data_IF_881224270408
#
_entry.id   IF_881224270408
#
_cell.length_a   1.000
_cell.length_b   1.000
_cell.length_c   1.000
_cell.angle_alpha   90.00
_cell.angle_beta   90.00
_cell.angle_gamma   90.00
#
_symmetry.space_group_name_H-M   'P 1'
#
loop_
_entity.id
_entity.type
_entity.pdbx_description
1 polymer ?
#
# COMPACT_ATOMS: atom_id res chain seq x y z
N UNK A 1 17.43 33.85 5.93
CA UNK A 1 16.86 32.62 5.39
C UNK A 1 17.56 31.51 4.92
N UNK A 2 18.71 30.47 5.36
CA UNK A 2 19.46 29.82 4.71
C UNK A 2 18.85 28.48 3.72
N UNK A 3 19.42 27.87 3.22
CA UNK A 3 18.91 27.38 1.88
C UNK A 3 18.35 26.21 2.78
N UNK A 4 18.57 25.61 3.79
CA UNK A 4 17.66 24.80 4.67
C UNK A 4 16.34 24.89 4.79
N UNK A 5 15.85 25.99 5.43
CA UNK A 5 14.37 26.65 5.02
C UNK A 5 13.92 26.43 3.93
N UNK A 6 14.15 26.50 3.24
CA UNK A 6 14.29 26.63 1.78
C UNK A 6 13.92 24.91 1.66
N UNK A 7 14.78 23.91 2.06
CA UNK A 7 14.82 22.38 1.29
C UNK A 7 13.52 21.53 2.19
N UNK A 8 13.41 22.22 4.18
CA UNK A 8 12.43 21.71 4.88
C UNK A 8 10.95 22.01 4.55
N UNK A 9 10.88 23.37 3.68
CA UNK A 9 9.34 24.03 3.19
C UNK A 9 9.16 23.66 1.72
N UNK A 10 10.11 22.64 0.90
CA UNK A 10 10.07 22.33 -0.36
C UNK A 10 9.23 20.80 -0.06
N UNK A 11 10.02 20.00 1.36
CA UNK A 11 9.84 18.78 1.74
C UNK A 11 8.01 18.59 1.79
N UNK A 12 8.14 19.99 3.08
CA UNK A 12 6.88 20.04 3.74
C UNK A 12 5.37 20.64 2.35
N UNK A 13 5.78 21.52 1.69
CA UNK A 13 5.24 21.82 0.46
C UNK A 13 4.78 19.98 -0.22
N UNK A 14 5.68 19.78 -0.67
CA UNK A 14 6.06 18.34 -1.48
C UNK A 14 4.69 17.09 -0.97
N UNK A 15 4.44 17.55 0.68
CA UNK A 15 3.91 16.88 2.03
C UNK A 15 2.85 17.39 1.48
N UNK A 16 2.63 18.56 1.64
CA UNK A 16 1.06 19.52 1.46
C UNK A 16 0.28 19.43 0.73
N UNK A 17 1.50 19.02 -0.84
CA UNK A 17 0.52 18.91 -2.09
C UNK A 17 -0.14 17.84 -2.42
N UNK A 18 0.37 16.86 -1.64
CA UNK A 18 -0.64 15.62 -1.52
C UNK A 18 -2.03 15.51 -1.71
N UNK A 19 -3.20 15.30 -2.52
CA UNK A 19 -4.05 15.51 -2.30
C UNK A 19 -4.69 14.05 -1.27
N UNK A 20 -5.38 14.59 -0.30
CA UNK A 20 -5.48 13.57 0.67
C UNK A 20 -6.90 12.88 0.51
N UNK A 21 -6.92 12.07 -1.00
CA UNK A 21 -7.98 11.33 -1.22
C UNK A 21 -7.70 11.04 -2.85
N UNK A 22 -6.92 10.97 -3.32
CA UNK A 22 -6.56 10.28 -4.14
C UNK A 22 -6.63 8.91 -4.28
N UNK A 23 -7.25 8.07 -4.60
CA UNK A 23 -7.08 6.39 -4.54
C UNK A 23 -6.13 6.33 -5.54
N UNK A 24 -4.60 6.52 -5.42
CA UNK A 24 -3.78 6.39 -6.44
C UNK A 24 -3.67 5.03 -6.52
N UNK A 25 -4.29 4.12 -5.85
CA UNK A 25 -4.50 2.73 -5.62
C UNK A 25 -5.44 2.76 -7.18
N UNK A 26 -4.47 2.12 -8.06
CA UNK A 26 -5.14 1.49 -9.44
C UNK A 26 -6.52 0.57 -8.64
N UNK A 27 -7.10 0.56 -8.92
CA UNK A 27 -8.41 -0.09 -8.70
C UNK A 27 -8.20 -1.77 -8.60
N UNK A 28 -7.53 -1.96 -7.84
CA UNK A 28 -7.17 -3.63 -6.84
C UNK A 28 -7.96 -3.92 -5.99
N UNK A 29 -8.90 -4.71 -5.49
CA UNK A 29 -9.14 -4.70 -4.27
C UNK A 29 -8.64 -4.60 -3.12
N UNK A 30 -8.79 -4.21 -2.25
CA UNK A 30 -8.90 -3.47 -0.99
C UNK A 30 -8.77 -4.59 0.07
N UNK A 31 -8.07 -4.77 1.11
CA UNK A 31 -8.12 -5.37 2.21
C UNK A 31 -9.23 -5.21 2.88
N UNK A 32 -10.09 -6.15 3.33
CA UNK A 32 -11.35 -6.39 3.85
C UNK A 32 -11.74 -6.99 5.07
N UNK A 33 -12.75 -6.60 5.66
CA UNK A 33 -13.35 -7.76 6.61
C UNK A 33 -14.57 -8.98 5.76
N UNK A 34 -14.63 -8.56 4.77
CA UNK A 34 -15.63 -9.67 3.74
C UNK A 34 -15.12 -11.02 3.30
N UNK A 35 -15.63 -11.91 3.66
CA UNK A 35 -15.10 -13.04 2.93
C UNK A 35 -16.60 -13.98 1.97
N UNK A 36 -16.36 -13.95 0.78
CA UNK A 36 -17.25 -14.26 0.49
C UNK A 36 -16.50 -16.33 0.28
N UNK A 37 -17.48 -16.99 0.32
CA UNK A 37 -17.11 -18.78 -0.01
C UNK A 37 -18.14 -19.30 -0.70
N UNK A 38 -17.51 -20.16 -2.12
CA UNK A 38 -18.63 -20.57 -2.95
C UNK A 38 -18.59 -21.86 -1.92
N UNK A 39 -19.90 -22.46 -2.17
CA UNK A 39 -20.42 -23.56 -0.84
C UNK A 39 -20.82 -24.54 -2.39
N UNK A 40 -21.49 -24.32 -2.67
CA UNK A 40 -21.92 -25.13 -4.29
C UNK A 40 -21.58 -24.49 -5.55
N UNK A 41 -20.57 -24.61 -6.79
CA UNK A 41 -19.95 -24.46 -7.65
C UNK A 41 -20.52 -24.76 -8.92
N UNK A 42 -22.14 -25.42 -8.70
CA UNK A 42 -23.19 -26.02 -9.61
C UNK A 42 -22.74 -27.23 -10.64
N UNK A 43 -21.44 -27.19 -11.19
CA UNK A 43 -20.99 -28.05 -12.15
C UNK A 43 -19.57 -28.35 -11.68
N UNK A 44 -18.95 -29.52 -11.88
CA UNK A 44 -17.46 -29.67 -11.20
C UNK A 44 -16.52 -29.57 -12.47
N UNK A 45 -17.13 -28.85 -13.38
CA UNK A 45 -16.47 -28.59 -15.07
C UNK A 45 -16.23 -26.69 -14.69
N UNK A 46 -17.10 -26.23 -13.52
CA UNK A 46 -17.00 -24.82 -13.62
C UNK A 46 -15.61 -24.33 -12.70
N UNK A 47 -14.78 -23.90 -12.42
CA UNK A 47 -13.89 -23.28 -11.56
C UNK A 47 -14.21 -21.77 -11.21
N UNK A 48 -14.18 -21.94 -9.67
CA UNK A 48 -14.44 -20.69 -9.41
C UNK A 48 -13.20 -20.11 -8.42
N UNK A 49 -12.83 -18.89 -8.30
CA UNK A 49 -12.62 -18.55 -7.04
C UNK A 49 -12.82 -16.99 -7.02
N UNK A 50 -12.62 -16.71 -5.90
CA UNK A 50 -12.89 -15.71 -5.20
C UNK A 50 -11.41 -14.75 -5.23
N UNK A 51 -11.54 -13.63 -5.32
CA UNK A 51 -10.72 -12.24 -5.05
C UNK A 51 -10.81 -11.75 -4.05
N UNK A 52 -9.67 -11.18 -3.53
CA UNK A 52 -9.77 -10.24 -2.60
C UNK A 52 -10.09 -10.56 -1.36
N UNK A 53 -10.69 -11.33 -1.33
CA UNK A 53 -11.98 -11.62 0.02
C UNK A 53 -13.03 -11.58 -0.25
N UNK A 54 -13.60 -10.11 -1.25
CA UNK A 54 -15.10 -10.44 -0.95
C UNK A 54 -15.06 -9.42 -2.57
N UNK A 55 -13.96 -9.03 -3.00
CA UNK A 55 -13.93 -8.13 -4.31
C UNK A 55 -14.74 -8.55 -5.54
N UNK A 56 -14.50 -9.86 -6.01
CA UNK A 56 -14.79 -10.60 -7.55
C UNK A 56 -14.71 -11.90 -7.32
N UNK A 57 -15.41 -12.40 -8.06
CA UNK A 57 -15.68 -13.80 -8.27
C UNK A 57 -15.32 -13.71 -9.68
N UNK A 58 -13.91 -14.58 -9.69
CA UNK A 58 -14.04 -15.45 -11.52
C UNK A 58 -14.34 -17.17 -11.39
N UNK A 59 -14.80 -16.62 -12.61
CA UNK A 59 -15.43 -18.22 -13.58
C UNK A 59 -14.61 -18.71 -14.52
N UNK A 60 -14.18 -19.93 -14.64
CA UNK A 60 -13.30 -20.70 -15.62
C UNK A 60 -14.23 -21.44 -15.89
N UNK A 61 -14.42 -21.48 -17.38
CA UNK A 61 -15.62 -22.93 -18.04
C UNK A 61 -14.15 -24.02 -18.47
N UNK A 62 -14.70 -25.10 -18.05
CA UNK A 62 -14.23 -26.40 -18.56
C UNK A 62 -14.79 -27.37 -18.42
N UNK A 63 -16.27 -27.43 -18.79
CA UNK A 63 -17.38 -28.28 -19.24
C UNK A 63 -17.61 -28.59 -20.33
N UNK A 64 -16.87 -27.98 -21.51
CA UNK A 64 -16.67 -28.02 -22.89
C UNK A 64 -17.94 -27.63 -23.20
N UNK A 65 -18.91 -27.16 -22.98
CA UNK A 65 -19.99 -26.82 -23.49
C UNK A 65 -20.02 -24.87 -23.21
N UNK A 66 -21.37 -24.49 -23.72
CA UNK A 66 -21.12 -22.60 -23.35
C UNK A 66 -22.02 -22.94 -22.34
N UNK A 67 -21.85 -22.00 -21.28
CA UNK A 67 -21.79 -21.32 -20.15
C UNK A 67 -22.40 -19.93 -20.04
N UNK A 68 -23.63 -19.60 -19.68
CA UNK A 68 -24.42 -18.23 -19.41
C UNK A 68 -24.95 -17.93 -18.00
N UNK A 69 -24.15 -17.18 -17.66
CA UNK A 69 -24.11 -16.17 -16.33
C UNK A 69 -25.41 -16.03 -16.50
N UNK A 70 -26.43 -15.88 -15.90
CA UNK A 70 -27.54 -14.92 -15.26
C UNK A 70 -27.31 -13.45 -14.84
N UNK A 71 -28.33 -12.61 -15.33
CA UNK A 71 -28.03 -10.88 -14.63
C UNK A 71 -28.77 -11.32 -13.49
N UNK A 72 -29.53 -10.21 -12.74
CA UNK A 72 -30.08 -9.68 -11.61
C UNK A 72 -32.02 -10.40 -12.38
N UNK A 73 -32.29 -10.15 -13.23
CA UNK A 73 -33.80 -10.17 -13.45
C UNK A 73 -33.50 -11.38 -14.78
N UNK A 74 -33.01 -12.36 -14.22
CA UNK A 74 -32.85 -13.74 -15.25
C UNK A 74 -32.15 -13.56 -16.82
N UNK A 75 -31.81 -12.14 -16.90
CA UNK A 75 -30.84 -11.88 -18.39
C UNK A 75 -29.92 -12.79 -18.75
N UNK A 76 -29.65 -13.03 -19.45
CA UNK A 76 -28.30 -13.34 -20.47
C UNK A 76 -26.86 -12.54 -19.54
N UNK A 77 -25.97 -12.35 -19.06
CA UNK A 77 -25.20 -11.66 -18.77
C UNK A 77 -23.73 -11.58 -19.23
N UNK A 78 -23.49 -12.63 -18.55
CA UNK A 78 -21.87 -13.62 -19.57
C UNK A 78 -22.20 -14.61 -20.06
N UNK A 79 -21.27 -14.74 -21.13
CA UNK A 79 -20.90 -15.93 -21.78
C UNK A 79 -19.87 -16.87 -22.09
N UNK A 80 -19.43 -18.04 -21.40
CA UNK A 80 -18.12 -18.61 -21.57
C UNK A 80 -18.68 -19.40 -22.62
N UNK A 81 -18.08 -19.66 -24.06
CA UNK A 81 -18.08 -20.42 -24.94
C UNK A 81 -16.77 -21.72 -24.86
N UNK A 82 -17.23 -22.88 -24.98
CA UNK A 82 -16.63 -23.97 -25.37
C UNK A 82 -15.10 -23.99 -25.75
N UNK A 83 -14.54 -22.78 -27.06
CA UNK A 83 -13.87 -22.24 -27.23
C UNK A 83 -12.92 -21.30 -26.58
N UNK A 84 -13.32 -20.99 -25.25
CA UNK A 84 -12.71 -20.02 -24.71
C UNK A 84 -12.72 -18.82 -24.78
N UNK A 85 -13.86 -18.68 -25.89
CA UNK A 85 -13.83 -17.29 -25.70
C UNK A 85 -14.96 -16.61 -24.37
N UNK A 86 -14.79 -15.32 -23.85
CA UNK A 86 -15.85 -14.70 -23.17
C UNK A 86 -16.50 -14.02 -23.57
N UNK A 87 -17.96 -13.20 -23.58
CA UNK A 87 -18.72 -12.74 -23.73
C UNK A 87 -19.57 -11.82 -22.91
N UNK A 88 -19.41 -10.63 -22.97
CA UNK A 88 -21.10 -9.72 -22.17
C UNK A 88 -21.95 -8.95 -22.72
N UNK A 89 -22.80 -9.11 -21.99
CA UNK A 89 -23.98 -8.71 -23.17
C UNK A 89 -24.06 -7.46 -22.50
N UNK A 90 -23.88 -6.06 -23.34
CA UNK A 90 -23.67 -4.92 -23.09
C UNK A 90 -24.95 -4.08 -22.98
N UNK A 91 -26.49 -5.09 -23.13
CA UNK A 91 -27.72 -4.76 -22.96
C UNK A 91 -27.92 -5.26 -21.55
N UNK A 92 -27.47 -5.99 -20.90
CA UNK A 92 -27.50 -6.22 -19.70
C UNK A 92 -27.22 -5.39 -18.70
N UNK A 93 -28.33 -5.17 -17.73
CA UNK A 93 -28.19 -4.36 -16.47
C UNK A 93 -26.88 -4.76 -15.77
N UNK A 94 -26.82 -5.89 -15.32
CA UNK A 94 -25.77 -6.66 -14.61
C UNK A 94 -24.37 -6.19 -15.18
N UNK A 95 -24.25 -5.74 -16.67
CA UNK A 95 -22.94 -5.39 -16.81
C UNK A 95 -22.61 -3.73 -16.43
N UNK A 96 -23.60 -3.33 -16.23
CA UNK A 96 -22.93 -2.45 -15.23
C UNK A 96 -22.99 -2.05 -14.18
N UNK A 97 -23.99 -3.00 -13.63
CA UNK A 97 -23.63 -2.81 -12.06
C UNK A 97 -22.81 -3.50 -11.01
N UNK A 98 -21.93 -4.39 -11.95
CA UNK A 98 -21.14 -5.02 -11.86
C UNK A 98 -19.73 -4.68 -12.68
N UNK A 99 -19.40 -3.61 -13.38
CA UNK A 99 -18.58 -3.14 -13.30
C UNK A 99 -17.34 -2.48 -12.56
N UNK A 100 -17.57 -2.46 -11.05
CA UNK A 100 -17.11 -1.75 -10.14
C UNK A 100 -17.71 -2.74 -8.78
N UNK A 101 -16.60 -2.66 -7.76
CA UNK A 101 -17.56 -2.76 -6.61
C UNK A 101 -18.85 -2.20 -5.92
N UNK A 102 -18.99 -1.16 -6.38
CA UNK A 102 -20.05 0.05 -6.13
C UNK A 102 -21.26 0.10 -7.10
N UNK A 103 -20.63 -0.37 -8.40
CA UNK A 103 -21.48 -0.28 -9.93
C UNK A 103 -21.15 0.77 -10.28
N UNK A 104 -21.41 0.72 -11.55
CA UNK A 104 -21.55 2.00 -12.81
C UNK A 104 -23.28 2.79 -12.90
N UNK A 105 -23.14 3.76 -13.33
CA UNK A 105 -24.38 4.01 -13.86
C UNK A 105 -24.92 3.29 -14.86
N UNK A 106 -26.02 2.99 -14.76
CA UNK A 106 -26.67 2.24 -15.89
C UNK A 106 -27.45 3.22 -17.45
N UNK A 107 -26.78 2.68 -18.39
CA UNK A 107 -27.12 3.69 -19.72
C UNK A 107 -28.78 3.66 -19.79
N UNK A 108 -29.26 4.38 -20.48
CA UNK A 108 -31.02 3.67 -21.25
C UNK A 108 -31.38 2.89 -21.75
N UNK A 109 -29.83 2.32 -22.75
CA UNK A 109 -29.46 1.69 -23.53
C UNK A 109 -29.49 -0.16 -22.78
N UNK A 110 -29.48 -0.09 -21.63
CA UNK A 110 -29.35 -1.35 -21.07
C UNK A 110 -31.13 -1.83 -20.70
N UNK A 111 -31.16 -2.88 -21.22
CA UNK A 111 -32.91 -3.62 -21.07
C UNK A 111 -32.61 -4.94 -20.93
N UNK A 112 -32.79 -5.42 -19.65
CA UNK A 112 -33.15 -6.93 -19.57
C UNK A 112 -33.95 -7.97 -20.40
N UNK A 113 -34.51 -7.41 -21.30
CA UNK A 113 -36.09 -7.78 -22.15
C UNK A 113 -35.24 -7.89 -22.92
N UNK A 114 -34.36 -7.27 -23.89
CA UNK A 114 -33.43 -7.02 -25.11
C UNK A 114 -32.87 -8.15 -25.41
N UNK A 115 -33.10 -8.49 -26.95
CA UNK A 115 -31.86 -9.56 -27.57
C UNK A 115 -30.53 -8.94 -27.34
N UNK A 116 -29.59 -10.07 -26.48
CA UNK A 116 -28.07 -9.83 -26.04
C UNK A 116 -27.22 -9.07 -27.15
N UNK A 117 -26.92 -8.28 -26.65
CA UNK A 117 -25.62 -7.47 -27.88
C UNK A 117 -23.77 -8.18 -26.95
N UNK A 118 -23.61 -9.09 -27.62
CA UNK A 118 -22.22 -9.59 -27.10
C UNK A 118 -21.32 -8.66 -27.63
N UNK A 119 -20.50 -8.36 -26.77
CA UNK A 119 -18.95 -8.08 -26.89
C UNK A 119 -17.94 -8.75 -26.19
N UNK A 120 -16.46 -9.10 -26.66
CA UNK A 120 -15.87 -10.03 -26.28
C UNK A 120 -15.26 -9.05 -25.18
N UNK A 121 -14.65 -10.02 -23.68
CA UNK A 121 -14.16 -9.38 -23.15
C UNK A 121 -12.83 -10.38 -22.68
N UNK A 122 -12.63 -11.55 -22.83
CA UNK A 122 -11.78 -12.76 -22.65
C UNK A 122 -11.86 -13.72 -23.95
N UNK A 123 -10.46 -14.28 -23.50
CA UNK A 123 -10.44 -15.55 -24.75
C UNK A 123 -9.35 -16.72 -23.91
N UNK A 124 -9.76 -16.46 -22.31
CA UNK A 124 -8.66 -17.50 -21.51
C UNK A 124 -9.54 -18.02 -21.29
N UNK A 125 -10.54 -18.73 -21.42
CA UNK A 125 -11.90 -19.31 -20.75
C UNK A 125 -11.99 -18.51 -19.19
N UNK A 126 -11.56 -17.67 -19.04
CA UNK A 126 -11.86 -17.70 -17.45
C UNK A 126 -12.28 -15.71 -17.53
N UNK A 127 -13.15 -15.76 -17.13
CA UNK A 127 -13.71 -13.79 -16.43
C UNK A 127 -13.65 -13.49 -15.14
N UNK A 128 -13.63 -12.07 -14.67
CA UNK A 128 -13.35 -11.85 -13.02
C UNK A 128 -14.59 -10.69 -13.33
N UNK A 129 -15.64 -10.60 -12.43
CA UNK A 129 -16.60 -9.71 -12.00
C UNK A 129 -16.57 -9.31 -10.76
N UNK A 130 -17.26 -7.83 -10.49
CA UNK A 130 -17.67 -7.74 -9.17
C UNK A 130 -19.64 -8.01 -9.06
N UNK A 131 -19.29 -9.51 -8.56
CA UNK A 131 -20.30 -10.16 -8.61
C UNK A 131 -21.64 -9.21 -7.43
N UNK A 132 -22.56 -8.27 -7.16
CA UNK A 132 -23.65 -7.93 -6.05
C UNK A 132 -24.23 -8.65 -5.02
N UNK A 133 -24.60 -9.81 -5.39
CA UNK A 133 -24.96 -10.92 -4.79
C UNK A 133 -24.13 -11.73 -3.93
N UNK A 134 -22.69 -11.85 -4.16
CA UNK A 134 -21.93 -12.20 -3.73
C UNK A 134 -20.72 -11.21 -2.61
N UNK A 135 -20.93 -10.06 -2.37
CA UNK A 135 -20.21 -8.95 -1.53
C UNK A 135 -20.95 -7.79 -1.12
N UNK A 136 -20.34 -7.62 -0.10
CA UNK A 136 -21.40 -6.13 0.71
C UNK A 136 -20.97 -4.74 -0.12
N UNK A 137 -22.12 -4.26 -0.21
CA UNK A 137 -22.57 -3.10 -0.98
C UNK A 137 -22.17 -1.58 -0.50
N UNK A 138 -22.67 -1.66 0.93
CA UNK A 138 -22.50 -0.32 1.86
C UNK A 138 -21.10 -0.33 2.40
N UNK A 139 -21.02 1.02 2.34
CA UNK A 139 -19.67 1.65 3.53
C UNK A 139 -19.57 1.33 4.99
N UNK A 140 -21.65 1.05 5.39
CA UNK A 140 -21.64 0.90 6.42
C UNK A 140 -21.46 -0.56 6.75
N UNK A 141 -21.25 -0.96 8.41
CA UNK A 141 -21.46 -2.35 8.72
C UNK A 141 -22.45 -3.27 8.50
N UNK A 142 -23.04 -4.19 7.97
CA UNK A 142 -23.82 -4.94 8.00
C UNK A 142 -24.98 -4.90 9.46
N UNK A 143 -26.34 -4.79 9.53
CA UNK A 143 -26.91 -4.63 10.92
C UNK A 143 -27.15 -6.27 11.39
N UNK A 144 -26.56 -7.11 10.45
CA UNK A 144 -26.68 -8.38 11.39
C UNK A 144 -25.09 -9.04 12.17
N UNK A 145 -24.15 -7.91 12.15
CA UNK A 145 -23.06 -8.21 12.54
C UNK A 145 -22.95 -7.04 14.01
N UNK A 146 -23.86 -7.69 15.25
CA UNK A 146 -23.85 -7.11 16.40
C UNK A 146 -23.06 -6.95 17.18
N UNK A 147 -21.93 -7.53 16.74
CA UNK A 147 -20.34 -7.78 17.37
C UNK A 147 -19.49 -8.09 16.76
N UNK A 148 -18.66 -6.61 16.43
CA UNK A 148 -17.45 -6.92 15.35
C UNK A 148 -16.15 -7.41 15.87
N UNK A 149 -16.09 -8.13 16.63
CA UNK A 149 -15.68 -9.15 17.33
C UNK A 149 -15.32 -10.98 17.00
N UNK A 150 -16.36 -10.92 16.57
CA UNK A 150 -17.26 -12.33 15.96
C UNK A 150 -17.51 -12.50 14.57
N UNK A 151 -17.11 -13.61 13.91
CA UNK A 151 -17.47 -13.92 12.63
C UNK A 151 -19.07 -13.94 12.73
N UNK A 152 -19.54 -13.68 11.74
CA UNK A 152 -21.01 -13.47 11.21
C UNK A 152 -21.15 -13.12 10.11
N UNK A 153 -22.29 -14.66 9.46
CA UNK A 153 -22.91 -14.90 8.44
C UNK A 153 -23.97 -13.56 8.02
N UNK A 154 -23.23 -12.75 7.35
CA UNK A 154 -24.08 -11.51 6.17
C UNK A 154 -25.44 -11.96 5.40
N UNK A 155 -25.16 -12.75 4.54
CA UNK A 155 -25.97 -13.07 3.70
C UNK A 155 -25.36 -14.68 2.91
N UNK A 156 -26.52 -15.38 2.48
CA UNK A 156 -26.51 -16.20 1.30
C UNK A 156 -26.50 -15.67 0.16
N UNK A 157 -26.03 -16.08 -0.56
CA UNK A 157 -25.57 -15.63 -2.68
C UNK A 157 -26.16 -16.98 -3.56
N UNK A 158 -26.94 -16.75 -4.14
CA UNK A 158 -27.26 -17.37 -5.63
C UNK A 158 -26.65 -17.04 -6.63
N UNK A 159 -26.45 -17.53 -7.50
CA UNK A 159 -25.66 -16.77 -9.28
C UNK A 159 -26.17 -18.15 -10.06
N UNK A 160 -28.03 -17.57 -10.65
CA UNK A 160 -27.84 -18.97 -11.67
C UNK A 160 -27.23 -18.87 -12.50
N UNK A 161 -26.76 -20.10 -13.62
CA UNK A 161 -26.15 -19.89 -14.90
C UNK A 161 -27.12 -21.63 -15.66
N UNK A 162 -27.02 -21.06 -17.06
CA UNK A 162 -26.82 -21.99 -18.40
C UNK A 162 -26.10 -22.71 -18.46
N UNK A 163 -25.74 -24.27 -18.01
CA UNK A 163 -24.84 -24.71 -18.94
C UNK A 163 -25.39 -25.65 -20.12
N UNK A 164 -24.55 -25.77 -20.55
CA UNK A 164 -25.25 -26.79 -22.28
C UNK A 164 -25.42 -25.79 -23.84
N UNK A 165 -25.70 -26.33 -24.44
CA UNK A 165 -25.46 -25.43 -25.85
C UNK A 165 -26.85 -25.85 -26.13
N UNK A 166 -27.49 -24.11 -26.66
CA UNK A 166 -28.93 -23.61 -26.93
C UNK A 166 -30.12 -24.35 -26.04
N UNK A 167 -30.59 -25.55 -26.92
CA UNK A 167 -32.28 -25.62 -26.24
C UNK A 167 -31.78 -27.26 -25.29
N UNK A 168 -30.57 -27.42 -25.06
CA UNK A 168 -30.01 -28.64 -24.08
C UNK A 168 -29.80 -28.33 -23.42
N UNK A 169 -29.59 -26.62 -23.22
CA UNK A 169 -28.84 -25.84 -21.91
C UNK A 169 -29.92 -26.16 -20.08
N UNK A 170 -29.47 -26.69 -18.95
CA UNK A 170 -29.54 -26.63 -18.11
C UNK A 170 -29.45 -25.59 -17.40
N UNK A 171 -30.40 -25.48 -16.21
CA UNK A 171 -30.29 -23.82 -15.23
C UNK A 171 -29.88 -24.75 -13.76
N UNK A 172 -28.67 -24.30 -13.50
CA UNK A 172 -28.10 -24.88 -12.12
C UNK A 172 -27.68 -23.42 -11.67
N UNK A 173 -27.55 -23.45 -10.34
CA UNK A 173 -27.38 -22.37 -9.46
C UNK A 173 -25.91 -22.83 -8.72
N UNK A 174 -25.22 -21.53 -8.93
CA UNK A 174 -24.02 -21.48 -7.94
C UNK A 174 -23.97 -20.83 -6.88
N UNK A 175 -23.92 -21.42 -5.43
CA UNK A 175 -24.22 -20.67 -4.25
C UNK A 175 -23.06 -20.79 -3.13
N UNK A 176 -23.43 -19.43 -2.06
CA UNK A 176 -21.88 -19.39 -1.80
C UNK A 176 -22.71 -18.19 -0.13
N UNK A 177 -21.73 -18.38 0.71
CA UNK A 177 -21.80 -17.36 1.85
C UNK A 177 -21.04 -16.30 1.93
N UNK A 178 -21.75 -15.20 2.15
CA UNK A 178 -20.95 -13.76 2.94
C UNK A 178 -20.76 -14.28 3.92
N UNK A 179 -19.14 -13.80 4.78
CA UNK A 179 -19.35 -13.72 5.93
C UNK A 179 -18.62 -12.47 6.73
N UNK A 180 -18.56 -12.04 7.68
CA UNK A 180 -17.78 -10.88 8.57
C UNK A 180 -16.72 -11.88 9.01
N UNK A 181 -15.89 -11.61 8.91
CA UNK A 181 -14.58 -11.81 9.61
C UNK A 181 -14.31 -10.69 10.82
N UNK A 182 -13.62 -10.53 12.08
CA UNK A 182 -13.39 -9.67 13.00
C UNK A 182 -11.45 -9.60 12.36
N UNK A 183 -11.86 -8.21 12.64
CA UNK A 183 -10.30 -8.04 12.60
C UNK A 183 -9.25 -8.55 13.54
N UNK A 184 -7.87 -8.95 13.00
CA UNK A 184 -7.01 -9.21 13.53
C UNK A 184 -5.89 -8.09 14.35
N UNK A 185 -5.48 -8.48 15.37
CA UNK A 185 -3.97 -7.47 16.12
C UNK A 185 -3.30 -6.90 15.42
N UNK A 186 -3.54 -5.35 15.37
CA UNK A 186 -2.81 -4.75 14.43
C UNK A 186 -0.91 -4.49 15.23
N UNK A 187 -0.65 -4.57 16.59
CA UNK A 187 -0.22 -4.06 17.52
C UNK A 187 0.92 -4.95 17.34
N UNK A 188 1.17 -6.46 17.33
CA UNK A 188 2.25 -7.40 17.10
C UNK A 188 3.02 -6.73 16.27
N UNK A 189 3.17 -6.89 15.20
CA UNK A 189 3.85 -6.64 13.90
C UNK A 189 4.81 -4.72 14.30
N UNK A 190 3.73 -3.87 14.77
CA UNK A 190 4.23 -2.76 15.22
C UNK A 190 5.28 -2.69 16.17
N UNK A 191 4.96 -3.65 17.46
CA UNK A 191 5.69 -3.77 18.42
C UNK A 191 6.87 -4.66 18.85
N UNK A 192 6.62 -5.47 17.46
CA UNK A 192 8.03 -6.27 17.27
C UNK A 192 9.01 -5.52 16.28
N UNK A 193 8.35 -4.59 15.24
CA UNK A 193 9.53 -3.59 14.59
C UNK A 193 10.23 -2.36 15.74
N UNK A 194 9.39 -1.82 16.25
CA UNK A 194 9.64 -1.20 17.64
C UNK A 194 10.76 -1.87 18.27
N UNK A 195 10.58 -3.04 18.72
CA UNK A 195 11.74 -3.62 19.60
C UNK A 195 12.62 -4.07 18.31
N UNK A 196 12.50 -4.46 17.48
CA UNK A 196 13.74 -4.82 16.41
C UNK A 196 14.41 -3.38 16.51
N UNK A 197 14.32 -2.17 16.17
CA UNK A 197 14.69 -0.89 15.75
C UNK A 197 15.27 -0.57 17.10
N UNK A 198 14.87 -0.52 18.17
CA UNK A 198 15.23 -0.50 19.39
C UNK A 198 16.52 -0.95 19.93
N UNK A 199 16.57 -2.57 19.39
CA UNK A 199 17.59 -3.25 19.76
C UNK A 199 18.72 -3.18 19.42
N UNK A 200 18.35 -2.78 17.73
CA UNK A 200 19.80 -2.21 17.11
C UNK A 200 20.33 -0.95 17.50
N UNK A 201 19.71 0.06 17.66
CA UNK A 201 19.48 1.27 18.61
C UNK A 201 20.75 1.05 19.92
N UNK A 202 19.87 0.34 20.50
CA UNK A 202 20.88 -0.05 21.79
C UNK A 202 22.13 -0.58 21.91
N UNK A 203 22.03 -1.33 20.88
CA UNK A 203 23.77 -1.90 20.66
C UNK A 203 24.78 -0.92 19.96
N UNK A 204 23.96 -0.40 18.97
CA UNK A 204 24.85 1.21 18.29
C UNK A 204 24.88 1.88 19.62
N UNK A 205 24.27 2.16 20.40
CA UNK A 205 24.69 3.28 21.80
C UNK A 205 25.49 2.54 22.61
N UNK A 206 25.36 1.44 22.70
CA UNK A 206 26.30 0.61 23.45
C UNK A 206 27.92 0.56 23.19
N UNK A 207 27.82 0.70 22.25
CA UNK A 207 29.59 0.99 21.35
C UNK A 207 30.15 2.16 21.13
N UNK A 208 29.45 3.34 21.46
CA UNK A 208 29.69 5.04 21.16
C UNK A 208 31.11 4.97 21.94
N UNK A 209 30.98 4.72 22.97
CA UNK A 209 32.47 4.55 23.69
C UNK A 209 32.95 6.62 23.22
N UNK A 210 32.36 7.73 23.45
CA UNK A 210 33.16 8.77 23.23
C UNK A 210 33.26 9.43 21.53
N UNK A 211 32.52 8.65 20.71
CA UNK A 211 32.65 8.79 19.67
C UNK A 211 31.14 9.76 18.97
N UNK A 212 31.20 10.49 17.59
CA UNK A 212 30.06 11.59 17.37
C UNK A 212 28.95 10.45 17.25
N UNK A 213 27.95 11.28 17.45
CA UNK A 213 26.36 10.40 16.89
C UNK A 213 26.54 10.10 15.54
N UNK A 214 27.35 11.11 14.30
CA UNK A 214 27.37 10.89 13.01
C UNK A 214 27.67 9.72 12.65
N UNK A 215 29.22 9.09 13.21
CA UNK A 215 30.04 8.03 13.12
C UNK A 215 29.33 6.56 13.84
N UNK A 216 28.28 6.60 14.81
CA UNK A 216 27.88 5.72 15.34
C UNK A 216 26.20 5.44 15.51
N UNK A 217 25.62 6.57 14.60
CA UNK A 217 24.37 6.27 13.65
C UNK A 217 24.01 6.15 12.78
N UNK A 218 24.43 7.20 11.85
CA UNK A 218 24.25 7.10 10.29
C UNK A 218 24.40 5.97 9.62
N UNK A 219 25.52 5.30 9.51
CA UNK A 219 25.37 3.92 8.86
C UNK A 219 24.33 2.94 9.34
N UNK A 220 24.21 2.33 10.84
CA UNK A 220 22.88 1.77 11.07
C UNK A 220 21.60 2.37 10.59
N UNK A 221 21.47 4.00 10.75
CA UNK A 221 19.98 4.38 10.13
C UNK A 221 19.85 3.95 8.79
N UNK A 222 21.11 4.40 7.81
CA UNK A 222 20.90 4.49 6.38
C UNK A 222 20.60 2.89 6.09
N UNK A 223 21.11 1.74 6.48
CA UNK A 223 20.97 0.39 6.34
C UNK A 223 19.85 -0.06 7.10
N UNK A 224 18.98 0.34 8.02
CA UNK A 224 17.63 0.12 8.14
C UNK A 224 16.91 0.81 6.83
N UNK A 225 17.09 2.06 6.78
CA UNK A 225 15.85 3.02 5.54
C UNK A 225 16.23 1.89 4.62
N UNK A 226 17.48 1.60 4.00
CA UNK A 226 17.49 0.65 2.79
C UNK A 226 16.77 -0.92 2.88
N UNK A 227 16.96 -1.71 4.35
CA UNK A 227 15.81 -2.83 4.44
C UNK A 227 14.80 -2.79 4.24
N UNK A 228 14.21 -1.39 5.41
CA UNK A 228 12.73 -0.89 4.91
C UNK A 228 12.06 -0.80 3.54
N UNK A 229 13.14 -0.47 2.45
CA UNK A 229 12.68 0.12 1.25
C UNK A 229 12.98 -1.38 0.30
N UNK A 230 14.02 -2.48 0.89
CA UNK A 230 13.87 -3.31 0.22
C UNK A 230 12.75 -3.94 0.12
N UNK A 231 12.12 -3.94 1.41
CA UNK A 231 10.88 -5.05 2.06
C UNK A 231 9.67 -4.34 0.71
N UNK A 232 9.59 -3.25 0.70
CA UNK A 232 8.78 -2.16 -0.01
C UNK A 232 8.73 -2.83 -1.44
N UNK A 233 9.95 -2.88 -2.42
CA UNK A 233 9.85 -3.24 -3.21
C UNK A 233 9.59 -4.52 -3.81
N UNK A 234 9.42 -5.45 -2.81
CA UNK A 234 8.90 -6.66 -2.54
C UNK A 234 7.45 -6.53 -2.47
N UNK A 235 6.72 -5.67 -1.72
CA UNK A 235 5.60 -5.51 -1.97
C UNK A 235 4.91 -4.78 -3.03
N UNK A 236 5.82 -3.81 -3.30
CA UNK A 236 5.12 -3.41 -4.69
C UNK A 236 5.42 -4.41 -5.79
N UNK A 237 6.11 -5.64 -6.20
CA UNK A 237 5.99 -6.77 -6.79
C UNK A 237 4.98 -7.26 -6.79
N UNK A 238 4.39 -8.07 -5.22
CA UNK A 238 3.38 -8.10 -4.62
C UNK A 238 1.88 -7.79 -5.28
N UNK A 239 1.75 -6.63 -4.83
CA UNK A 239 0.66 -5.70 -5.52
C UNK A 239 0.45 -6.05 -6.96
N UNK A 240 1.46 -6.12 -7.88
CA UNK A 240 1.08 -6.16 -9.34
C UNK A 240 1.00 -7.36 -9.19
N UNK A 241 1.32 -8.56 -8.81
CA UNK A 241 1.08 -9.94 -9.12
C UNK A 241 -0.22 -10.33 -8.61
N UNK A 242 -0.66 -9.91 -7.63
CA UNK A 242 -2.11 -10.09 -6.92
C UNK A 242 -3.22 -9.28 -7.22
N UNK A 243 -2.97 -8.63 -8.38
CA UNK A 243 -3.84 -7.68 -8.91
C UNK A 243 -4.70 -8.11 -10.23
N UNK A 244 -5.32 -7.54 -10.70
CA UNK A 244 -6.20 -8.03 -12.38
C UNK A 244 -6.30 -6.29 -12.83
N UNK A 245 -5.68 -5.81 -12.41
CA UNK A 245 -5.32 -4.15 -13.08
C UNK A 245 -4.74 -4.24 -13.96
N UNK A 246 -5.38 -2.99 -15.01
CA UNK A 246 -4.74 -2.55 -16.43
C UNK A 246 -3.12 -2.64 -16.25
N UNK A 247 -2.59 -2.82 -17.31
CA UNK A 247 -0.84 -2.58 -18.05
C UNK A 247 -0.75 -1.27 -17.58
N UNK A 248 -1.58 -0.12 -17.75
CA UNK A 248 -1.28 1.00 -17.16
C UNK A 248 -1.62 1.50 -16.22
N UNK A 249 -2.46 1.20 -15.43
CA UNK A 249 -2.67 0.93 -13.47
C UNK A 249 -1.02 0.42 -12.51
N UNK A 250 -0.72 -0.80 -13.81
CA UNK A 250 0.32 -1.37 -13.47
C UNK A 250 1.39 -0.86 -13.36
N UNK A 251 2.04 -0.07 -14.44
CA UNK A 251 2.81 0.83 -14.54
C UNK A 251 2.80 2.18 -14.04
N UNK A 252 1.56 2.90 -13.56
CA UNK A 252 1.45 3.98 -13.38
C UNK A 252 2.21 3.29 -11.34
N UNK A 253 1.97 2.22 -10.72
CA UNK A 253 2.01 1.78 -9.51
C UNK A 253 3.17 1.91 -9.69
N UNK A 254 4.16 1.06 -10.74
CA UNK A 254 5.46 0.33 -10.54
C UNK A 254 6.16 1.90 -10.35
N UNK A 255 6.07 2.96 -11.46
CA UNK A 255 6.83 4.32 -11.62
C UNK A 255 6.36 5.01 -9.98
N UNK A 256 5.41 5.32 -9.59
CA UNK A 256 5.07 6.01 -8.76
C UNK A 256 5.63 5.69 -7.62
N UNK A 257 5.71 4.32 -7.11
CA UNK A 257 6.34 3.78 -6.06
C UNK A 257 7.82 3.23 -6.05
N UNK A 258 8.45 3.25 -7.67
CA UNK A 258 9.61 3.14 -7.89
C UNK A 258 10.65 4.99 -7.43
N UNK A 259 9.93 5.71 -8.02
CA UNK A 259 9.92 6.99 -7.96
C UNK A 259 10.10 7.21 -6.07
N UNK A 260 8.97 6.96 -5.45
CA UNK A 260 9.00 7.10 -3.78
C UNK A 260 10.75 6.57 -3.08
N UNK A 261 10.60 5.06 -3.53
CA UNK A 261 11.79 4.18 -3.58
C UNK A 261 13.23 4.93 -3.39
N UNK A 262 13.21 5.22 -4.83
CA UNK A 262 14.71 5.95 -5.13
C UNK A 262 14.77 6.89 -4.54
N UNK A 263 13.51 7.93 -4.36
CA UNK A 263 13.86 9.42 -3.45
C UNK A 263 14.02 8.93 -1.55
N UNK A 264 13.40 7.91 -0.96
CA UNK A 264 13.75 7.73 0.33
C UNK A 264 15.32 6.97 0.56
N UNK A 265 16.07 6.15 -0.46
CA UNK A 265 17.03 5.53 -0.60
C UNK A 265 17.92 6.23 -0.94
N UNK A 266 17.51 7.43 -1.88
CA UNK A 266 18.67 8.47 -1.65
C UNK A 266 18.75 9.31 -0.82
N UNK A 267 17.81 9.65 0.58
CA UNK A 267 18.18 10.18 1.43
C UNK A 267 19.23 9.35 2.19
N UNK A 268 18.78 7.86 2.36
CA UNK A 268 19.75 6.45 3.25
C UNK A 268 21.21 7.19 2.49
N UNK A 269 21.37 6.89 1.42
CA UNK A 269 23.12 7.25 0.94
C UNK A 269 23.60 9.11 1.37
N UNK A 270 22.30 9.83 1.85
CA UNK A 270 22.66 11.07 2.00
C UNK A 270 23.18 10.92 3.78
N UNK A 271 22.30 9.64 4.17
CA UNK A 271 22.94 9.90 5.67
C UNK A 271 24.22 8.75 5.80
N UNK A 272 24.32 7.87 4.70
CA UNK A 272 25.60 6.87 4.88
C UNK A 272 26.95 7.95 4.76
N UNK A 273 26.60 9.39 3.94
CA UNK A 273 28.04 9.77 3.46
C UNK A 273 28.24 10.99 5.08
N UNK A 274 27.58 10.58 5.75
CA UNK A 274 27.45 11.57 7.04
C UNK A 274 27.89 13.08 6.76
N UNK A 275 27.44 13.64 5.74
CA UNK A 275 27.19 15.29 5.39
C UNK A 275 26.80 15.65 7.24
N UNK A 276 27.25 17.03 6.77
CA UNK A 276 27.22 17.81 7.60
C UNK A 276 25.22 18.06 8.33
N UNK A 277 24.85 17.33 7.95
CA UNK A 277 23.17 17.24 7.63
C UNK A 277 22.86 16.08 7.66
N UNK A 278 23.37 15.29 7.89
CA UNK A 278 22.84 13.80 8.20
C UNK A 278 21.97 13.03 8.74
N UNK A 279 21.49 14.29 10.19
CA UNK A 279 20.52 13.41 10.55
C UNK A 279 18.84 14.24 10.22
N UNK A 280 19.39 15.22 8.75
CA UNK A 280 17.71 16.20 8.60
C UNK A 280 17.63 14.76 7.22
N UNK A 281 18.08 14.67 6.68
CA UNK A 281 18.05 13.67 5.80
C UNK A 281 17.65 12.44 5.86
N UNK A 282 17.98 11.41 7.60
CA UNK A 282 17.26 10.47 8.48
C UNK A 282 16.29 11.13 8.56
N UNK A 283 15.13 12.04 9.24
CA UNK A 283 14.58 12.25 9.46
C UNK A 283 13.52 12.46 8.17
N UNK A 284 13.90 13.45 7.29
CA UNK A 284 13.14 12.90 5.82
C UNK A 284 12.56 11.63 5.63
N UNK A 285 14.25 10.84 5.72
CA UNK A 285 13.25 9.17 5.27
C UNK A 285 12.48 8.78 6.07
N UNK A 286 12.57 8.87 7.25
CA UNK A 286 11.56 8.02 8.35
C UNK A 286 10.17 8.84 7.82
N UNK A 287 10.21 10.01 7.98
CA UNK A 287 8.88 10.93 7.43
C UNK A 287 8.01 10.11 6.07
N UNK A 288 9.18 10.59 5.00
CA UNK A 288 8.28 9.88 3.55
C UNK A 288 8.29 8.48 4.06
N UNK A 289 8.97 7.56 4.54
CA UNK A 289 8.55 5.82 4.65
C UNK A 289 7.52 6.15 5.29
N UNK A 290 6.83 6.45 6.49
CA UNK A 290 5.69 6.52 6.99
C UNK A 290 4.98 7.14 6.32
N UNK A 291 4.41 8.17 5.10
CA UNK A 291 3.90 8.83 4.48
C UNK A 291 3.71 7.65 3.42
N UNK A 292 4.39 7.32 2.69
CA UNK A 292 4.42 7.02 1.30
C UNK A 292 4.08 5.43 1.27
N UNK A 293 4.22 4.56 2.36
CA UNK A 293 4.40 2.84 2.60
C UNK A 293 3.74 2.63 3.82
N UNK A 294 3.07 3.50 5.00
CA UNK A 294 2.81 3.09 6.01
C UNK A 294 1.77 3.84 6.13
N UNK A 295 1.57 5.20 6.21
CA UNK A 295 0.19 5.88 6.15
C UNK A 295 -1.05 5.30 5.37
N UNK A 296 -0.62 5.04 4.06
CA UNK A 296 -1.67 4.52 3.02
C UNK A 296 -2.14 3.18 3.32
N UNK A 297 -1.81 2.57 3.69
CA UNK A 297 -1.54 0.94 3.87
C UNK A 297 -2.07 0.52 5.33
N UNK A 298 -2.29 1.15 6.17
CA UNK A 298 -2.75 0.99 7.65
C UNK A 298 -4.01 0.46 7.79
N UNK A 299 -4.69 0.17 7.01
CA UNK A 299 -5.64 -0.57 7.38
C UNK A 299 -5.54 -1.87 6.82
N UNK A 300 -4.81 -2.24 6.43
CA UNK A 300 -4.03 -4.32 6.11
C UNK A 300 -3.43 -4.08 7.49
N UNK A 301 -3.09 -3.79 8.36
CA UNK A 301 -2.62 -4.11 10.03
C UNK A 301 -3.78 -4.79 10.72
N UNK A 302 -4.66 -4.42 10.35
CA UNK A 302 -5.89 -5.05 11.25
C UNK A 302 -7.32 -5.53 10.47
N UNK A 303 -7.41 -5.39 9.35
CA UNK A 303 -8.53 -6.43 8.18
C UNK A 303 -7.78 -7.46 7.88
N UNK A 304 -8.68 -8.94 8.56
CA UNK A 304 -8.40 -10.04 8.36
C UNK A 304 -7.43 -10.88 7.03
N UNK A 305 -8.77 -10.20 5.59
CA UNK A 305 -8.63 -10.46 5.04
C UNK A 305 -7.30 -9.60 3.74
N UNK A 306 -6.06 -9.86 3.27
CA UNK A 306 -5.56 -9.17 2.51
C UNK A 306 -5.43 -9.76 1.01
N UNK A 307 -5.28 -8.56 -0.01
CA UNK A 307 -5.06 -9.14 -1.32
C UNK A 307 -3.04 -9.39 -1.73
N UNK A 308 -3.16 -10.42 -1.55
CA UNK A 308 -1.29 -10.30 -1.16
C UNK A 308 -1.36 -12.43 -1.71
N UNK A 309 -0.15 -12.30 -2.61
CA UNK A 309 0.48 -13.33 -2.68
C UNK A 309 1.60 -14.05 -1.55
N UNK A 310 2.11 -12.78 -0.94
CA UNK A 310 3.02 -13.01 0.24
C UNK A 310 2.43 -13.68 1.63
N UNK A 311 2.90 -14.18 2.24
CA UNK A 311 2.57 -14.95 3.79
C UNK A 311 1.86 -13.29 4.40
N UNK A 312 0.83 -13.47 4.99
CA UNK A 312 0.07 -11.92 5.50
C UNK A 312 0.80 -11.24 6.37
N UNK A 313 1.55 -12.32 7.11
CA UNK A 313 2.64 -11.83 8.48
C UNK A 313 3.46 -10.70 7.33
N UNK A 314 4.31 -11.26 6.40
CA UNK A 314 5.55 -10.62 5.58
C UNK A 314 4.66 -9.14 5.21
N UNK A 315 3.42 -9.27 4.70
CA UNK A 315 3.28 -8.15 4.16
C UNK A 315 2.57 -7.00 5.50
N UNK A 316 2.42 -7.07 6.62
CA UNK A 316 2.03 -6.59 8.05
C UNK A 316 3.33 -5.68 8.43
N UNK A 317 4.05 -6.97 9.07
CA UNK A 317 5.76 -6.79 9.12
C UNK A 317 6.18 -5.84 8.35
N UNK A 318 6.53 -5.69 7.04
CA UNK A 318 6.42 -4.59 5.72
C UNK A 318 5.75 -3.15 5.92
N UNK A 319 5.15 -3.27 6.37
CA UNK A 319 4.04 -1.79 6.45
C UNK A 319 4.12 -1.59 8.28
N UNK A 320 4.41 -1.93 9.32
CA UNK A 320 4.99 -1.89 10.52
C UNK A 320 6.55 -1.72 10.37
N UNK A 321 7.19 -1.64 9.70
CA UNK A 321 8.47 -1.76 9.66
C UNK A 321 9.03 -0.19 8.86
N UNK A 322 8.25 0.34 7.45
CA UNK A 322 7.64 1.16 7.04
C UNK A 322 7.27 2.70 7.60
N UNK A 323 6.50 2.46 8.53
CA UNK A 323 5.65 3.05 9.75
C UNK A 323 6.41 3.31 10.85
N UNK A 324 6.84 2.47 11.55
CA UNK A 324 7.89 2.99 13.23
C UNK A 324 9.23 3.23 12.48
N UNK A 325 9.97 2.95 11.15
CA UNK A 325 10.92 3.31 11.20
C UNK A 325 11.41 5.34 10.92
N UNK A 326 10.35 5.91 11.42
CA UNK A 326 10.34 7.20 11.72
C UNK A 326 11.21 7.71 13.13
N UNK A 327 11.08 6.55 14.15
CA UNK A 327 11.15 6.60 15.83
C UNK A 327 12.75 6.43 15.61
N UNK A 328 13.30 5.61 15.37
CA UNK A 328 14.87 5.53 15.21
C UNK A 328 15.47 6.55 14.27
N UNK A 329 14.54 7.32 13.53
CA UNK A 329 15.27 8.54 12.32
C UNK A 329 14.98 9.79 13.15
N UNK A 330 13.80 10.08 13.88
CA UNK A 330 13.54 10.79 15.16
C UNK A 330 14.77 10.90 15.93
N UNK A 331 14.85 9.84 16.75
CA UNK A 331 16.10 10.38 17.29
C UNK A 331 17.34 10.55 17.26
N UNK A 332 18.06 10.14 15.87
CA UNK A 332 19.05 10.49 15.26
C UNK A 332 18.52 12.01 14.97
N UNK A 333 17.75 12.34 14.20
CA UNK A 333 17.75 14.02 14.15
C UNK A 333 17.97 14.48 15.34
N UNK A 334 17.62 13.90 16.49
CA UNK A 334 17.86 15.01 17.87
C UNK A 334 18.88 14.85 18.19
N UNK A 335 19.52 14.11 18.07
CA UNK A 335 20.76 13.47 18.56
C UNK A 335 21.93 14.49 17.76
N UNK A 336 22.02 14.28 16.38
CA UNK A 336 22.60 15.32 15.48
C UNK A 336 22.17 16.27 15.28
N UNK A 337 21.32 16.92 15.55
CA UNK A 337 20.86 18.43 15.19
C UNK A 337 22.00 18.80 17.30
N UNK A 338 21.55 18.35 18.12
CA UNK A 338 21.97 18.70 19.25
C UNK A 338 24.15 18.78 19.44
N UNK A 339 24.35 17.64 18.64
CA UNK A 339 25.84 17.68 18.29
C UNK A 339 26.54 19.15 17.55
N UNK A 340 25.38 19.32 17.02
CA UNK A 340 26.03 20.02 16.05
C UNK A 340 25.54 21.37 16.18
N UNK A 341 24.62 21.63 17.07
CA UNK A 341 24.45 22.91 17.65
C UNK A 341 25.60 23.09 18.82
N UNK A 342 25.59 22.27 19.47
CA UNK A 342 27.48 22.46 20.25
C UNK A 342 28.40 22.55 20.03
N UNK A 343 28.68 22.05 18.49
CA UNK A 343 29.81 22.20 17.55
C UNK A 343 29.68 23.66 17.33
N UNK A 344 28.85 24.19 17.01
CA UNK A 344 28.48 26.07 16.71
C UNK A 344 28.89 26.57 18.61
N UNK A 345 27.97 26.42 19.01
CA UNK A 345 28.41 27.43 20.64
C UNK A 345 29.81 27.18 20.90
N UNK A 346 30.52 26.42 20.24
CA UNK A 346 32.11 26.72 20.97
C UNK A 346 33.05 27.51 19.93
N UNK A 347 32.57 27.84 19.44
CA UNK A 347 33.15 28.53 17.70
C UNK A 347 33.22 30.53 18.42
N UNK A 348 32.39 31.07 19.30
CA UNK A 348 32.93 32.47 19.18
C UNK A 348 33.70 32.45 20.61
N UNK A 349 33.85 31.49 21.19
CA UNK A 349 34.66 32.02 22.25
C UNK A 349 36.75 32.18 21.83
N UNK A 350 36.89 31.40 20.67
CA UNK A 350 38.08 31.02 19.83
C UNK A 350 38.70 32.50 18.80
N UNK A 351 37.54 33.17 18.58
CA UNK A 351 37.43 34.02 17.70
C UNK A 351 37.88 35.65 18.43
N UNK A 352 37.98 35.63 19.67
CA UNK A 352 38.40 36.91 20.47
C UNK A 352 40.20 36.59 20.86
N UNK A 353 40.01 35.85 20.93
CA UNK A 353 42.03 35.45 21.27
C UNK A 353 42.95 35.63 20.63
N UNK A 354 42.93 36.22 19.27
CA UNK A 354 43.92 36.69 18.66
C UNK A 354 44.04 37.61 17.78
N UNK A 355 44.56 38.84 18.55
CA UNK A 355 45.19 40.20 17.32
C UNK A 355 44.98 41.36 18.86
N UNK A 356 45.41 41.64 19.94
CA UNK A 356 46.16 42.49 20.23
C UNK A 356 47.67 42.44 20.88
N UNK A 357 48.44 42.59 19.38
CA UNK A 357 50.11 42.75 19.81
C UNK A 357 49.76 44.14 20.22
N UNK A 358 50.17 44.32 21.75
CA UNK A 358 50.86 45.40 22.43
C UNK A 358 52.04 46.24 21.93
N UNK A 359 51.70 47.20 20.81
CA UNK A 359 53.07 47.60 20.51
C UNK A 359 53.58 48.28 21.95
N UNK A 360 54.84 48.31 22.05
CA UNK A 360 55.79 48.27 23.04
C UNK A 360 56.04 49.60 22.94
N UNK A 361 56.11 50.72 23.95
CA UNK A 361 56.61 52.12 23.74
C UNK A 361 58.23 52.26 23.13
N UNK A 362 58.66 53.01 22.05
CA UNK A 362 59.57 53.28 21.41
C UNK A 362 60.53 54.19 22.38
N UNK A 363 61.40 53.95 23.21
CA UNK A 363 62.61 54.85 23.44
C UNK A 363 62.84 55.54 22.83
N UNK A 364 62.96 56.83 23.04
CA UNK A 364 63.56 57.97 22.37
C UNK A 364 64.80 58.18 23.00
N UNK A 365 66.34 57.95 22.70
CA UNK A 365 67.37 58.16 23.37
C UNK A 365 67.32 59.86 23.07
N UNK A 366 67.66 60.75 24.02
CA UNK A 366 68.30 61.98 23.58
C UNK A 366 70.10 62.31 23.16
N UNK A 367 70.12 62.36 21.98
CA UNK A 367 71.59 62.57 21.66
C UNK A 367 71.51 63.88 22.00
N UNK A 368 72.92 64.09 22.39
CA UNK A 368 74.05 65.39 22.79
C UNK A 368 74.90 65.40 22.27
N UNK A 369 74.56 66.63 21.86
CA UNK A 369 75.55 68.06 21.13
C UNK A 369 75.65 69.33 20.54
#
# INVERSE_FOLDING_TARGET
MTRWVRCVAAVLAIVALTPSTASAHGGGPDATNYETIVTDGADPGLGWQVLGGDAGLELTNRTGSTVVVLGYEDEPYLRFDADGSVWENTRSPATWLNASRFGAEVPDTADANAEPEWREVSNSGSFSWYDHRAHWMSTSMPVVVTDPDRSTLVQRWTIPLLVGDGAASARVDAAGELWWRPSVAWWPPIAGSLAAFGALFAVVVARRHGRSWSDVLAQPIAVMVWVVMAANVVRVADDVAASDATIAQHAFLVIVSGLAIAAVSGLGVAVWQRGRFWFGAALAAGVLSFWLFGGEATDQLWKPLLVTDLPEWVRRWTIAASFTVIVPTLFAAVLGGRELARNLDIDPADASGSGVGEAGPTRVSPELG
#
